data_IF_868613123831
#
_entry.id   IF_868613123831
#
_cell.length_a   1.000
_cell.length_b   1.000
_cell.length_c   1.000
_cell.angle_alpha   90.00
_cell.angle_beta   90.00
_cell.angle_gamma   90.00
#
_symmetry.space_group_name_H-M   'P 1'
#
loop_
_entity.id
_entity.type
_entity.pdbx_description
1 polymer ?
#
# COMPACT_ATOMS: atom_id res chain seq x y z
N UNK A 1 -6.71 29.01 6.87
CA UNK A 1 -5.76 28.64 7.93
C UNK A 1 -6.13 28.17 8.73
N UNK A 2 -7.16 28.27 9.55
CA UNK A 2 -7.51 28.00 10.96
C UNK A 2 -7.93 26.48 11.00
N UNK A 3 -8.57 25.78 9.53
CA UNK A 3 -8.23 24.64 9.48
C UNK A 3 -7.27 23.85 9.08
N UNK A 4 -6.38 24.42 8.46
CA UNK A 4 -4.87 24.17 8.34
C UNK A 4 -3.99 23.76 9.22
N UNK A 5 -4.74 24.73 10.45
CA UNK A 5 -3.60 24.89 11.66
C UNK A 5 -4.29 23.72 12.68
N UNK A 6 -5.65 23.04 12.68
CA UNK A 6 -6.18 22.59 13.92
C UNK A 6 -5.80 20.67 12.73
N UNK A 7 -5.58 20.78 11.48
CA UNK A 7 -4.65 19.23 10.84
C UNK A 7 -4.01 19.06 11.22
N UNK A 8 -2.78 20.00 11.29
CA UNK A 8 -1.05 20.29 11.27
C UNK A 8 -1.10 20.26 13.32
N UNK A 9 -2.25 20.44 14.01
CA UNK A 9 -1.91 19.80 15.49
C UNK A 9 -2.82 18.34 15.78
N UNK A 10 -3.64 17.70 15.08
CA UNK A 10 -4.19 16.65 14.73
C UNK A 10 -3.17 15.64 14.53
N UNK A 11 -2.35 15.75 13.28
CA UNK A 11 -1.47 15.42 13.06
C UNK A 11 0.40 15.59 13.65
N UNK A 12 -0.20 16.16 14.64
CA UNK A 12 1.11 16.57 15.76
C UNK A 12 0.89 15.99 16.93
N UNK A 13 -0.14 15.28 17.52
CA UNK A 13 -0.88 14.73 18.67
C UNK A 13 -1.37 13.82 18.26
N UNK A 14 -2.03 12.79 17.38
CA UNK A 14 -2.68 11.81 17.03
C UNK A 14 -1.58 10.99 17.04
N UNK A 15 -1.23 9.70 17.45
CA UNK A 15 -0.40 8.78 17.26
C UNK A 15 -1.54 7.53 16.47
N UNK A 16 -0.66 6.51 16.03
CA UNK A 16 -1.66 5.75 15.47
C UNK A 16 -0.64 4.31 15.43
N UNK A 17 -1.65 3.39 16.02
CA UNK A 17 -1.41 2.09 16.17
C UNK A 17 -1.01 1.25 14.95
N UNK A 18 -0.94 0.61 14.26
CA UNK A 18 -0.69 -0.81 12.95
C UNK A 18 -1.86 -1.04 13.16
N UNK A 19 -3.27 -1.29 13.87
CA UNK A 19 -4.03 -1.49 13.80
C UNK A 19 -5.04 -0.25 13.06
N UNK A 20 -4.97 0.79 13.32
CA UNK A 20 -5.77 1.97 13.20
C UNK A 20 -4.97 2.02 11.46
N UNK A 21 -4.00 2.24 11.57
CA UNK A 21 -3.66 1.94 9.89
C UNK A 21 -4.14 1.33 8.95
N UNK A 22 -4.20 0.02 9.75
CA UNK A 22 -4.81 -1.37 8.44
C UNK A 22 -6.40 -1.26 8.26
N UNK A 23 -6.54 -0.38 9.36
CA UNK A 23 -8.47 0.02 9.25
C UNK A 23 -8.46 0.95 8.25
N UNK A 24 -7.79 2.26 8.04
CA UNK A 24 -7.60 3.28 7.32
C UNK A 24 -8.09 2.98 5.69
N UNK A 25 -7.28 1.07 5.45
CA UNK A 25 -7.51 1.14 4.36
C UNK A 25 -8.57 -0.26 4.50
N UNK A 26 -9.30 -0.15 5.02
CA UNK A 26 -9.96 -1.49 5.41
C UNK A 26 -9.22 -2.79 4.95
N UNK A 27 -7.98 -2.94 5.50
CA UNK A 27 -6.85 -4.27 5.21
C UNK A 27 -6.66 -4.62 6.89
N UNK A 28 -6.07 -5.98 6.92
CA UNK A 28 -5.63 -6.80 8.31
C UNK A 28 -4.46 -6.10 8.59
N UNK A 29 -3.63 -6.35 9.60
CA UNK A 29 -2.51 -6.32 10.17
C UNK A 29 -1.37 -6.83 9.03
N UNK A 30 -1.36 -8.06 9.03
CA UNK A 30 -0.78 -8.81 7.91
C UNK A 30 -0.51 -8.18 7.04
N UNK A 31 -1.72 -8.28 6.33
CA UNK A 31 -1.49 -7.30 4.76
C UNK A 31 -0.84 -6.50 4.55
N UNK A 32 -1.36 -4.98 5.72
CA UNK A 32 -0.47 -4.03 6.07
C UNK A 32 1.19 -4.16 6.30
N UNK A 33 1.55 -5.30 7.50
CA UNK A 33 2.59 -5.76 7.42
C UNK A 33 3.31 -6.11 5.90
N UNK A 34 3.08 -7.14 5.00
CA UNK A 34 3.64 -7.16 3.92
C UNK A 34 3.38 -5.98 2.63
N UNK A 35 2.83 -4.94 2.79
CA UNK A 35 3.08 -3.21 2.14
C UNK A 35 4.08 -3.03 2.35
N UNK A 36 4.11 -2.59 3.92
CA UNK A 36 5.64 -1.95 4.32
C UNK A 36 6.77 -3.04 4.05
N UNK A 37 6.94 -3.92 3.64
CA UNK A 37 8.01 -4.56 3.48
C UNK A 37 8.28 -5.01 2.03
N UNK A 38 7.46 -4.68 0.91
CA UNK A 38 7.29 -5.24 0.01
C UNK A 38 7.29 -3.83 -0.86
N UNK A 39 6.40 -2.76 -0.37
CA UNK A 39 6.13 -1.38 -1.31
C UNK A 39 6.18 -0.33 -0.37
N UNK A 40 6.72 -0.02 0.54
CA UNK A 40 7.11 1.03 0.88
C UNK A 40 8.59 1.44 1.20
N UNK A 41 8.69 1.47 -0.17
CA UNK A 41 10.64 1.98 -0.38
C UNK A 41 10.92 3.45 0.57
N UNK A 42 10.43 4.02 1.41
CA UNK A 42 10.60 5.06 1.94
C UNK A 42 10.66 4.58 3.75
N UNK A 43 9.98 3.57 4.09
CA UNK A 43 9.82 3.16 5.60
C UNK A 43 10.42 2.05 5.87
N UNK A 44 11.46 2.31 6.61
CA UNK A 44 12.60 1.28 7.27
C UNK A 44 11.24 -0.44 7.87
N UNK A 45 11.38 -0.88 7.19
CA UNK A 45 10.74 -2.41 7.47
C UNK A 45 11.15 -2.70 9.29
N UNK A 46 12.61 -2.89 9.20
CA UNK A 46 12.88 -3.08 10.57
C UNK A 46 12.07 -2.31 11.93
N UNK A 47 12.81 -1.04 11.44
CA UNK A 47 12.57 0.18 12.16
C UNK A 47 10.58 0.37 12.79
N UNK A 48 9.85 -0.28 11.77
CA UNK A 48 8.04 -0.57 11.56
C UNK A 48 8.00 -0.92 12.26
N UNK A 49 8.77 -2.21 12.19
CA UNK A 49 8.50 -4.06 12.94
C UNK A 49 8.81 -3.91 14.59
N UNK A 50 9.39 -2.83 14.85
CA UNK A 50 10.01 -2.81 16.06
C UNK A 50 8.78 -2.00 17.19
N UNK A 51 8.12 -0.35 15.85
CA UNK A 51 7.75 0.58 16.64
C UNK A 51 6.11 0.16 17.33
N UNK A 52 5.92 0.50 17.81
CA UNK A 52 4.38 0.02 18.43
C UNK A 52 3.32 1.64 17.96
N UNK A 53 3.70 2.94 17.70
CA UNK A 53 2.99 3.86 17.56
C UNK A 53 3.55 4.17 16.63
N UNK A 54 2.84 5.50 15.78
CA UNK A 54 3.05 6.27 15.13
C UNK A 54 2.56 7.94 14.99
N UNK A 55 3.38 8.97 14.63
CA UNK A 55 2.92 10.23 14.26
C UNK A 55 2.12 10.03 12.71
N UNK A 56 1.33 11.29 13.22
CA UNK A 56 1.15 11.72 12.04
C UNK A 56 1.64 11.35 10.74
N UNK A 57 2.68 12.75 10.85
CA UNK A 57 3.64 13.12 10.11
C UNK A 57 4.55 11.88 9.14
N UNK A 58 4.27 10.71 10.39
CA UNK A 58 5.23 9.62 10.13
C UNK A 58 4.48 8.70 9.22
N UNK A 59 3.37 9.01 8.93
CA UNK A 59 2.23 8.33 8.38
C UNK A 59 2.16 8.97 6.20
N UNK A 60 2.86 9.93 6.34
CA UNK A 60 2.64 10.93 4.97
C UNK A 60 3.72 9.98 4.15
N UNK A 61 4.93 9.13 4.44
CA UNK A 61 5.43 8.55 3.10
C UNK A 61 4.51 7.15 2.97
N UNK A 62 4.16 6.79 3.75
CA UNK A 62 3.27 5.30 3.44
C UNK A 62 1.99 5.64 2.76
N UNK A 63 1.19 7.15 2.91
CA UNK A 63 -0.07 7.99 1.98
C UNK A 63 0.64 8.05 0.37
N UNK A 64 2.23 8.35 0.61
CA UNK A 64 2.32 8.77 -0.90
C UNK A 64 2.68 7.40 -1.48
N UNK A 65 2.99 5.92 -0.77
CA UNK A 65 3.54 4.87 -1.86
C UNK A 65 2.25 3.75 -1.95
N UNK A 66 1.21 4.51 -0.90
CA UNK A 66 0.26 3.37 -1.06
C UNK A 66 -1.07 4.23 -1.33
N UNK A 67 -1.31 5.42 -1.93
CA UNK A 67 -2.34 6.35 -1.95
C UNK A 67 -3.31 6.74 -0.91
N UNK A 68 -4.29 8.04 -1.08
CA UNK A 68 -4.79 8.34 0.00
C UNK A 68 -5.87 7.02 0.53
N UNK A 69 -6.06 7.06 1.62
CA UNK A 69 -7.34 6.40 2.05
C UNK A 69 -8.73 6.79 1.56
N UNK A 70 -9.37 5.95 0.43
CA UNK A 70 -10.88 6.30 0.00
C UNK A 70 -10.38 6.72 -1.19
N UNK A 71 -9.38 7.19 -1.99
CA UNK A 71 -9.70 7.14 -3.27
C UNK A 71 -10.40 5.73 -3.89
N UNK A 72 -8.81 5.16 -4.23
CA UNK A 72 -9.39 3.72 -4.57
C UNK A 72 -9.09 3.25 -3.54
N UNK A 73 -10.22 1.91 -3.09
CA UNK A 73 -10.12 0.87 -2.41
C UNK A 73 -8.85 -0.11 -2.62
N UNK A 74 -8.44 -0.97 -1.56
CA UNK A 74 -7.27 -2.07 -1.62
C UNK A 74 -7.70 -3.30 -3.23
N UNK A 75 -7.08 -3.40 -3.73
CA UNK A 75 -7.37 -4.46 -5.07
C UNK A 75 -6.68 -5.73 -4.68
N UNK A 76 -7.73 -6.77 -4.66
CA UNK A 76 -6.88 -8.08 -4.79
C UNK A 76 -6.72 -8.84 -6.19
N UNK A 77 -5.79 -9.83 -5.52
CA UNK A 77 -5.59 -10.05 -7.15
C UNK A 77 -6.69 -10.65 -8.11
N UNK A 78 -7.93 -11.53 -7.34
CA UNK A 78 -8.56 -12.01 -7.60
C UNK A 78 -9.74 -10.60 -8.59
N UNK A 79 -9.83 -9.92 -8.16
CA UNK A 79 -10.11 -8.21 -8.49
C UNK A 79 -9.77 -7.71 -9.89
N UNK A 80 -7.85 -7.86 -9.80
CA UNK A 80 -7.23 -7.43 -11.43
C UNK A 80 -7.49 -8.55 -12.36
N UNK A 81 -7.55 -9.82 -11.54
CA UNK A 81 -7.66 -11.14 -12.72
C UNK A 81 -9.13 -10.59 -13.57
N UNK A 82 -10.14 -10.16 -12.80
CA UNK A 82 -11.73 -9.89 -12.98
C UNK A 82 -11.41 -8.37 -14.07
N UNK A 83 -10.67 -7.08 -13.52
CA UNK A 83 -10.96 -6.10 -14.33
C UNK A 83 -9.80 -6.09 -15.64
N UNK A 84 -8.99 -6.92 -15.18
CA UNK A 84 -7.92 -7.23 -16.93
C UNK A 84 -8.73 -8.30 -17.56
N UNK A 85 -9.45 -8.86 -17.45
CA UNK A 85 -10.32 -10.02 -18.09
C UNK A 85 -8.68 -11.36 -18.73
N UNK A 86 -8.39 -11.55 -17.59
CA UNK A 86 -6.96 -12.21 -17.56
C UNK A 86 -6.85 -13.34 -17.15
N UNK A 87 -6.30 -14.24 -16.86
CA UNK A 87 -5.60 -14.82 -15.82
C UNK A 87 -4.61 -14.77 -14.63
N UNK A 88 -4.38 -15.59 -13.53
CA UNK A 88 -3.67 -15.35 -12.38
C UNK A 88 -2.26 -15.46 -13.13
N UNK A 89 -2.20 -16.81 -13.80
CA UNK A 89 -0.51 -16.89 -14.70
C UNK A 89 0.00 -15.69 -15.49
N UNK A 90 -0.88 -14.98 -16.05
CA UNK A 90 -0.97 -13.65 -16.96
C UNK A 90 -0.62 -12.62 -16.13
N UNK A 91 -1.20 -12.38 -15.04
CA UNK A 91 -0.66 -11.24 -13.84
C UNK A 91 1.03 -11.74 -13.74
N UNK A 92 1.25 -12.67 -13.26
CA UNK A 92 2.55 -12.97 -12.68
C UNK A 92 3.70 -12.71 -14.04
N UNK A 93 3.20 -12.64 -15.34
CA UNK A 93 4.07 -13.11 -16.09
C UNK A 93 4.50 -11.65 -16.89
N UNK A 94 3.24 -10.92 -16.66
CA UNK A 94 3.56 -9.10 -16.67
C UNK A 94 4.07 -8.79 -15.62
N UNK A 95 3.94 -9.09 -14.80
CA UNK A 95 4.85 -8.67 -13.46
C UNK A 95 6.04 -8.87 -13.54
N UNK A 96 6.35 -9.94 -14.13
CA UNK A 96 7.97 -10.36 -14.06
C UNK A 96 8.61 -9.23 -15.46
N UNK A 97 7.69 -9.31 -16.44
CA UNK A 97 8.55 -8.62 -17.66
C UNK A 97 8.62 -7.29 -17.13
N UNK A 98 7.58 -6.72 -16.33
CA UNK A 98 7.71 -5.06 -15.90
C UNK A 98 7.98 -4.96 -14.66
N UNK A 99 8.98 -5.90 -13.64
CA UNK A 99 9.47 -5.42 -12.57
C UNK A 99 10.09 -4.47 -12.10
N UNK A 100 11.16 -3.98 -13.22
CA UNK A 100 11.97 -2.60 -13.12
C UNK A 100 11.09 -1.48 -12.90
N UNK A 101 9.74 -1.29 -13.97
CA UNK A 101 8.88 -0.58 -14.31
C UNK A 101 7.97 -0.07 -12.94
N UNK A 102 7.72 -1.30 -12.26
CA UNK A 102 6.58 -1.52 -10.82
C UNK A 102 7.46 -1.47 -9.69
N UNK A 103 8.49 -1.61 -9.77
CA UNK A 103 9.40 -1.15 -8.83
C UNK A 103 9.75 -2.22 -7.60
N UNK A 104 9.04 -3.67 -8.09
CA UNK A 104 9.06 -5.07 -7.68
C UNK A 104 8.87 -6.09 -8.28
N UNK A 105 9.17 -7.06 -8.15
CA UNK A 105 9.14 -8.58 -8.49
C UNK A 105 7.91 -9.71 -8.28
N UNK A 106 8.53 -10.58 -9.24
CA UNK A 106 7.37 -11.63 -8.98
C UNK A 106 7.47 -12.13 -7.74
N UNK A 107 8.44 -12.34 -7.03
CA UNK A 107 8.28 -12.87 -5.79
C UNK A 107 7.57 -11.79 -4.54
N UNK A 108 7.71 -10.97 -4.35
CA UNK A 108 6.60 -10.05 -3.59
C UNK A 108 5.45 -9.73 -4.37
N UNK A 109 5.22 -9.97 -5.49
CA UNK A 109 3.57 -10.61 -6.36
C UNK A 109 3.69 -11.60 -5.23
N UNK A 110 3.99 -12.62 -5.48
CA UNK A 110 3.38 -13.58 -5.25
C UNK A 110 3.15 -13.66 -3.59
N UNK A 111 4.17 -12.93 -2.42
CA UNK A 111 3.58 -12.80 -1.11
C UNK A 111 2.58 -12.17 -0.98
N UNK A 112 1.85 -11.65 -1.74
CA UNK A 112 0.85 -10.76 -1.39
C UNK A 112 -0.13 -10.69 -1.79
N UNK A 113 -1.69 -10.72 -1.22
CA UNK A 113 -2.92 -11.35 -1.66
C UNK A 113 -3.62 -10.18 -2.48
N UNK A 114 -3.55 -9.09 -1.52
CA UNK A 114 -4.62 -7.58 -1.44
C UNK A 114 -3.47 -6.66 -1.49
N UNK A 115 -3.62 -5.57 -2.76
CA UNK A 115 -2.53 -4.61 -2.89
C UNK A 115 -3.21 -3.15 -2.71
N UNK A 116 -1.48 -2.37 -2.23
CA UNK A 116 -2.20 -0.77 -2.04
C UNK A 116 -2.93 -0.15 -3.15
N UNK A 117 -3.95 0.74 -2.94
CA UNK A 117 -4.29 1.28 -4.27
C UNK A 117 -3.62 1.42 -5.47
N UNK A 118 -2.20 2.50 -5.22
CA UNK A 118 -1.27 2.70 -5.87
C UNK A 118 -0.73 1.57 -6.75
N UNK A 119 -0.27 0.52 -5.99
CA UNK A 119 0.47 -0.97 -6.51
C UNK A 119 -0.39 -1.23 -7.92
N UNK A 120 -2.05 -1.47 -7.04
CA UNK A 120 -2.73 -1.98 -7.79
C UNK A 120 -3.32 -1.56 -9.33
N UNK A 121 -3.26 0.12 -8.92
CA UNK A 121 -3.71 0.97 -10.27
C UNK A 121 -2.18 0.77 -11.27
N UNK A 122 -0.71 0.61 -11.05
CA UNK A 122 0.34 0.42 -11.72
C UNK A 122 -0.29 -0.16 -12.11
N UNK A 123 -0.40 -2.05 -12.13
CA UNK A 123 -0.29 -3.18 -12.45
C UNK A 123 -1.62 -3.09 -13.83
N UNK A 124 -2.41 -2.16 -13.35
CA UNK A 124 -3.67 -2.40 -14.42
C UNK A 124 -3.21 -1.66 -15.33
N UNK A 125 -2.69 -0.20 -15.28
CA UNK A 125 -1.96 0.44 -16.52
C UNK A 125 -1.11 0.13 -17.43
N UNK A 126 -0.16 -0.97 -16.49
CA UNK A 126 0.43 -1.68 -17.71
C UNK A 126 -0.28 -3.19 -18.33
N UNK A 127 -1.14 -3.72 -17.99
CA UNK A 127 -2.13 -4.92 -18.66
C UNK A 127 -2.63 -3.91 -19.51
N UNK A 128 -3.35 -2.96 -19.71
CA UNK A 128 -4.04 -1.98 -20.49
C UNK A 128 -5.73 -1.94 -19.97
#
# INVERSE_FOLDING_TARGET
MFLFIVILIYLLTYSFTKLDIAQLYDITKPTLRKWIRYFSPRTDYKVWKGRRKFSGWELVPMLLDFGWPGDAGPITKGMLKVQCETEYGTLGDVVALNADRLGFGLAEYREVDVFPPVVGGWIKEIMG
#
